data_IF_064337306690
#
_entry.id   IF_064337306690
#
_cell.length_a   1.000
_cell.length_b   1.000
_cell.length_c   1.000
_cell.angle_alpha   90.00
_cell.angle_beta   90.00
_cell.angle_gamma   90.00
#
_symmetry.space_group_name_H-M   'P 1'
#
loop_
_entity.id
_entity.type
_entity.pdbx_description
1 polymer ?
#
# COMPACT_ATOMS: atom_id res chain seq x y z
N UNK A 1 26.44 -3.05 -20.43
CA UNK A 1 24.88 -3.19 -19.98
C UNK A 1 23.99 -2.62 -19.34
N UNK A 2 22.66 -3.02 -19.80
CA UNK A 2 21.51 -1.56 -19.90
C UNK A 2 20.95 -1.48 -18.63
N UNK A 3 21.03 0.24 -18.45
CA UNK A 3 19.90 0.36 -17.08
C UNK A 3 19.48 1.53 -17.85
N UNK A 4 18.28 1.32 -18.73
CA UNK A 4 17.10 2.10 -18.68
C UNK A 4 16.22 2.39 -18.17
N UNK A 5 17.15 3.80 -17.27
CA UNK A 5 16.22 4.53 -16.30
C UNK A 5 15.24 5.44 -17.41
N UNK A 6 14.48 5.01 -17.44
CA UNK A 6 13.46 6.06 -18.61
C UNK A 6 12.95 7.12 -17.05
N UNK A 7 12.99 8.13 -17.08
CA UNK A 7 12.94 10.06 -16.26
C UNK A 7 11.37 9.69 -17.16
N UNK A 8 10.23 9.45 -16.50
CA UNK A 8 9.31 8.68 -17.27
C UNK A 8 7.75 8.13 -16.73
N UNK A 9 8.32 8.07 -15.22
CA UNK A 9 6.67 7.70 -14.87
C UNK A 9 7.26 7.35 -12.97
N UNK A 10 7.83 7.78 -12.21
CA UNK A 10 7.53 7.41 -10.81
C UNK A 10 6.08 7.32 -10.23
N UNK A 11 6.01 5.98 -10.66
CA UNK A 11 4.61 5.80 -10.04
C UNK A 11 4.59 5.45 -8.55
N UNK A 12 4.21 5.65 -8.03
CA UNK A 12 3.91 6.52 -6.66
C UNK A 12 4.34 5.11 -5.72
N UNK A 13 5.24 4.98 -5.27
CA UNK A 13 5.75 3.76 -4.43
C UNK A 13 5.70 3.94 -3.29
N UNK A 14 5.21 3.37 -2.59
CA UNK A 14 4.81 3.57 -0.81
C UNK A 14 5.90 2.31 -0.51
N UNK A 15 6.74 2.65 0.49
CA UNK A 15 7.60 1.90 2.05
C UNK A 15 6.51 1.32 2.67
N UNK A 16 6.27 0.01 2.45
CA UNK A 16 5.94 -1.19 3.59
C UNK A 16 6.97 -1.13 4.84
N UNK A 17 5.88 -0.91 5.75
CA UNK A 17 6.25 -1.76 7.35
C UNK A 17 5.59 -2.58 7.53
N UNK A 18 6.17 -3.99 7.59
CA UNK A 18 5.64 -5.37 8.29
C UNK A 18 6.08 -5.51 9.66
N UNK A 19 4.71 -5.62 10.47
CA UNK A 19 5.09 -6.14 11.76
C UNK A 19 4.02 -7.54 11.69
N UNK A 20 4.86 -9.01 11.68
CA UNK A 20 4.37 -9.89 11.82
C UNK A 20 3.85 -11.04 10.08
N UNK A 21 3.10 -11.38 9.80
CA UNK A 21 2.59 -11.97 8.50
C UNK A 21 2.21 -10.93 7.85
N UNK A 22 2.65 -10.80 6.90
CA UNK A 22 1.75 -10.19 5.64
C UNK A 22 2.37 -10.05 4.27
N UNK A 23 1.23 -10.25 3.76
CA UNK A 23 1.62 -10.68 2.04
C UNK A 23 1.06 -9.86 1.10
N UNK A 24 2.19 -9.54 0.01
CA UNK A 24 2.37 -8.44 -0.88
C UNK A 24 2.07 -9.61 -2.05
N UNK A 25 0.85 -9.55 -3.25
CA UNK A 25 0.82 -10.08 -4.29
C UNK A 25 0.82 -11.60 -4.00
N UNK A 26 0.19 -11.94 -3.10
CA UNK A 26 0.73 -12.98 -2.47
C UNK A 26 1.73 -14.19 -2.26
N UNK A 27 2.83 -12.91 -2.06
CA UNK A 27 4.16 -13.13 -1.89
C UNK A 27 4.73 -12.60 -0.32
N UNK A 28 4.95 -13.39 0.75
CA UNK A 28 5.36 -12.78 1.79
C UNK A 28 6.53 -11.88 1.88
N UNK A 29 5.79 -10.33 2.59
CA UNK A 29 6.78 -8.80 2.47
C UNK A 29 7.20 -9.08 3.79
N UNK A 30 7.84 -8.14 3.65
CA UNK A 30 8.81 -7.93 4.86
C UNK A 30 8.93 -6.15 4.85
N UNK A 31 9.47 -5.48 6.01
CA UNK A 31 9.59 -4.11 6.18
C UNK A 31 10.71 -3.88 5.53
N UNK A 32 10.71 -2.93 4.53
CA UNK A 32 11.33 -2.08 3.83
C UNK A 32 10.81 -2.55 2.53
N UNK A 33 9.81 -3.24 1.87
CA UNK A 33 9.22 -3.98 0.67
C UNK A 33 8.60 -2.48 0.44
N UNK A 34 9.11 -2.59 -1.12
CA UNK A 34 8.17 -1.33 -2.02
C UNK A 34 6.87 -1.89 -2.46
N UNK A 35 6.02 -1.26 -1.98
CA UNK A 35 4.73 -1.24 -2.79
C UNK A 35 4.45 -0.36 -3.95
N UNK A 36 3.90 -0.98 -5.06
CA UNK A 36 3.54 -0.59 -6.34
C UNK A 36 2.29 -0.37 -6.25
N UNK A 37 1.93 0.61 -7.00
CA UNK A 37 0.59 0.86 -7.51
C UNK A 37 -0.36 -0.53 -8.12
N UNK A 38 -1.91 -0.73 -7.59
CA UNK A 38 -2.13 -2.29 -8.10
C UNK A 38 -1.80 -3.43 -6.77
N UNK A 39 -1.04 -3.23 -6.14
CA UNK A 39 -0.96 -4.19 -5.21
C UNK A 39 -1.60 -4.88 -3.80
N UNK A 40 -1.86 -6.15 -4.11
CA UNK A 40 -2.63 -6.22 -3.01
C UNK A 40 -2.34 -6.82 -1.59
N UNK A 41 -2.41 -6.04 -0.74
CA UNK A 41 -1.59 -6.56 0.76
C UNK A 41 -2.55 -6.93 1.32
N UNK A 42 -2.25 -8.09 2.16
CA UNK A 42 -3.30 -9.26 3.09
C UNK A 42 -2.32 -8.96 4.42
N UNK A 43 -2.82 -8.53 5.53
CA UNK A 43 -2.42 -9.06 7.23
C UNK A 43 -2.67 -10.18 7.37
N UNK A 44 -2.06 -11.27 8.20
CA UNK A 44 -3.18 -12.02 9.00
C UNK A 44 -2.86 -12.12 10.16
N UNK A 45 -3.55 -13.07 10.65
CA UNK A 45 -3.50 -13.24 12.22
C UNK A 45 -2.44 -12.14 13.04
N UNK A 46 -2.75 -11.55 13.76
CA UNK A 46 -1.81 -10.69 14.76
C UNK A 46 -0.72 -9.99 14.02
N UNK A 47 -0.87 -9.77 12.91
CA UNK A 47 -0.54 -8.80 11.93
C UNK A 47 -0.59 -7.82 11.73
N UNK A 48 0.02 -6.45 11.29
CA UNK A 48 0.10 -5.26 11.06
C UNK A 48 0.88 -4.72 10.24
N UNK A 49 0.56 -3.80 9.10
CA UNK A 49 1.38 -3.22 7.55
C UNK A 49 1.07 -1.76 7.73
N UNK A 50 2.20 -1.33 7.47
CA UNK A 50 1.73 0.51 7.11
C UNK A 50 2.19 0.70 5.70
N UNK A 51 1.82 1.03 5.66
CA UNK A 51 2.88 1.61 3.87
C UNK A 51 2.68 3.25 4.08
N UNK A 52 4.13 3.94 4.17
CA UNK A 52 4.10 5.11 4.26
C UNK A 52 4.34 5.63 2.62
N UNK A 53 3.38 6.37 1.95
CA UNK A 53 3.56 7.03 0.41
C UNK A 53 4.20 8.44 0.79
N UNK A 54 5.05 8.87 0.98
CA UNK A 54 5.95 9.97 1.01
C UNK A 54 4.85 11.62 1.31
N UNK A 55 4.66 11.44 0.13
CA UNK A 55 3.65 12.70 -0.44
C UNK A 55 2.34 12.51 -0.62
N UNK A 56 2.12 11.64 -0.78
CA UNK A 56 0.67 11.13 -0.57
C UNK A 56 0.30 10.79 0.58
N UNK A 57 0.89 10.22 1.61
CA UNK A 57 0.07 9.89 2.78
C UNK A 57 0.99 8.85 3.21
N UNK A 58 -0.02 8.19 4.44
CA UNK A 58 0.51 7.34 4.93
C UNK A 58 -0.92 6.34 5.10
N UNK A 59 -0.90 4.67 5.10
CA UNK A 59 -1.78 3.85 4.76
C UNK A 59 -1.75 2.68 6.12
N UNK A 60 -2.43 2.41 6.96
CA UNK A 60 -2.38 1.56 8.37
C UNK A 60 -3.33 0.06 8.07
N UNK A 61 -2.69 -0.80 7.77
CA UNK A 61 -3.32 -1.97 7.85
C UNK A 61 -3.97 -2.54 9.51
N UNK A 62 -4.70 -3.22 9.39
CA UNK A 62 -5.06 -3.90 10.75
C UNK A 62 -4.62 -5.40 10.62
N UNK A 63 -4.78 -6.28 11.82
CA UNK A 63 -4.37 -7.71 11.82
C UNK A 63 -6.00 -8.17 11.01
N UNK A 64 -5.51 -9.41 10.05
CA UNK A 64 -6.95 -9.93 9.36
C UNK A 64 -7.92 -9.01 8.51
N UNK A 65 -6.75 -8.41 7.71
CA UNK A 65 -7.28 -7.01 6.99
C UNK A 65 -6.61 -7.91 5.72
N UNK A 66 -7.51 -7.58 3.89
CA UNK A 66 -7.03 -7.76 2.94
C UNK A 66 -7.27 -6.56 1.95
N UNK A 67 -6.08 -5.64 1.58
CA UNK A 67 -6.69 -4.48 1.14
C UNK A 67 -6.07 -4.66 -0.53
N UNK A 68 -6.76 -4.12 -1.39
CA UNK A 68 -6.24 -3.49 -2.89
C UNK A 68 -5.97 -1.94 -3.14
N UNK A 69 -4.50 -2.05 -3.17
CA UNK A 69 -4.01 -0.52 -3.24
C UNK A 69 -3.28 -0.07 -4.31
N UNK A 70 -4.16 1.28 -4.93
CA UNK A 70 -3.98 1.48 -6.47
C UNK A 70 -3.34 2.73 -6.17
N UNK A 71 -2.27 3.80 -6.19
CA UNK A 71 -2.11 4.77 -6.42
C UNK A 71 -1.81 6.00 -7.37
N UNK A 72 -2.05 6.58 -7.57
CA UNK A 72 -2.27 7.45 -8.73
C UNK A 72 -1.38 8.78 -8.21
N UNK A 73 -1.03 10.04 -8.96
CA UNK A 73 -0.27 10.93 -9.11
C UNK A 73 -0.43 12.24 -8.00
N UNK A 74 -2.10 12.07 -7.45
CA UNK A 74 -2.67 12.53 -6.21
C UNK A 74 -4.19 12.00 -5.74
N UNK A 75 -4.18 10.53 -5.76
CA UNK A 75 -5.01 9.76 -5.45
C UNK A 75 -4.62 8.37 -5.01
N UNK A 76 -5.35 7.79 -3.47
CA UNK A 76 -5.01 6.62 -3.14
C UNK A 76 -6.47 5.75 -3.14
N UNK A 77 -6.38 4.84 -4.13
CA UNK A 77 -7.48 3.88 -4.32
C UNK A 77 -7.30 2.70 -3.15
N UNK A 78 -8.16 2.60 -2.77
CA UNK A 78 -7.93 0.99 -1.91
C UNK A 78 -9.46 0.21 -2.05
N UNK A 79 -9.55 -0.98 -2.41
CA UNK A 79 -10.35 -1.91 -2.63
C UNK A 79 -10.40 -2.85 -1.13
N UNK A 80 -11.00 -2.40 0.09
CA UNK A 80 -10.92 -3.66 1.28
C UNK A 80 -11.93 -4.32 1.05
N UNK A 81 -11.39 -5.88 1.29
CA UNK A 81 -12.06 -6.77 0.70
C UNK A 81 -12.49 -7.17 2.94
N UNK A 82 -11.67 -6.89 3.55
CA UNK A 82 -12.52 -7.41 5.25
C UNK A 82 -10.91 -6.92 5.77
N UNK A 83 -11.67 -6.88 7.50
CA UNK A 83 -10.51 -5.94 8.51
C UNK A 83 -11.00 -4.70 8.47
N UNK A 84 -9.84 -3.72 9.10
CA UNK A 84 -9.55 -2.31 9.11
C UNK A 84 -8.67 -1.89 8.37
N UNK A 85 -8.83 -0.59 8.12
CA UNK A 85 -7.58 0.19 7.22
C UNK A 85 -7.88 1.51 7.94
N UNK A 86 -6.11 2.32 8.30
CA UNK A 86 -6.60 3.74 8.06
C UNK A 86 -6.03 4.50 7.37
N UNK A 87 -6.40 5.27 6.07
CA UNK A 87 -5.04 6.09 5.37
C UNK A 87 -5.90 7.27 6.02
N UNK A 88 -4.45 8.17 6.15
CA UNK A 88 -3.70 9.54 6.58
C UNK A 88 -3.38 10.01 5.02
N UNK A 89 -4.27 10.47 4.66
CA UNK A 89 -3.62 11.63 3.41
C UNK A 89 -2.94 12.78 3.33
N UNK A 90 -2.73 13.56 3.06
CA UNK A 90 -2.32 15.24 2.97
C UNK A 90 -3.16 15.83 2.51
N UNK A 91 -3.23 17.10 2.92
CA UNK A 91 -3.97 18.28 1.86
C UNK A 91 -3.83 18.11 0.19
N UNK A 92 -4.69 17.91 -0.52
CA UNK A 92 -5.11 17.78 -1.57
C UNK A 92 -5.06 16.18 -2.26
N UNK A 93 -4.83 15.06 -1.53
CA UNK A 93 -4.71 13.98 -2.14
C UNK A 93 -5.92 13.36 -2.07
N UNK A 94 -6.86 13.19 -2.98
CA UNK A 94 -8.23 12.01 -3.04
C UNK A 94 -7.97 10.70 -2.34
N UNK A 95 -8.33 10.08 -1.62
CA UNK A 95 -8.73 8.91 -1.25
C UNK A 95 -9.99 8.11 -1.35
N UNK A 96 -9.83 6.93 -1.95
CA UNK A 96 -11.03 6.24 -2.14
C UNK A 96 -11.03 4.95 -1.68
N UNK A 97 -11.92 4.28 -0.88
CA UNK A 97 -11.94 2.90 -0.12
C UNK A 97 -13.20 2.14 -0.49
N UNK A 98 -13.30 1.43 -1.33
CA UNK A 98 -14.18 0.69 -1.37
C UNK A 98 -14.57 -0.48 -0.20
N UNK A 99 -15.35 -1.19 0.09
CA UNK A 99 -15.61 -2.18 1.15
C UNK A 99 -17.03 -3.17 0.54
N UNK A 100 -16.78 -4.14 0.23
CA UNK A 100 -17.87 -5.23 -0.17
C UNK A 100 -18.31 -5.16 0.82
#
# INVERSE_FOLDING_TARGET
MVALASPGQKAPSGELSVSGQVTVNGQAAISGATVLSDSVVATGANSSATISIGKLGRVELFPNSSIKLSFGNANISGALEAGRVQIATLAGVSSIVTTK
#
